data_IF_361677175025
#
_entry.id   IF_361677175025
#
_cell.length_a   1.000
_cell.length_b   1.000
_cell.length_c   1.000
_cell.angle_alpha   90.00
_cell.angle_beta   90.00
_cell.angle_gamma   90.00
#
_symmetry.space_group_name_H-M   'P 1'
#
loop_
_entity.id
_entity.type
_entity.pdbx_description
1 polymer ?
#
# COMPACT_ATOMS: atom_id res chain seq x y z
N UNK A 1 16.03 14.96 -29.05
CA UNK A 1 16.14 13.71 -28.18
C UNK A 1 17.46 13.46 -27.67
N UNK A 2 17.58 13.23 -26.15
CA UNK A 2 18.66 12.97 -25.76
C UNK A 2 18.19 11.72 -25.08
N UNK A 3 19.27 10.74 -25.70
CA UNK A 3 19.81 8.86 -25.16
C UNK A 3 20.26 8.85 -24.09
N UNK A 4 19.58 8.63 -23.24
CA UNK A 4 19.99 8.59 -21.51
C UNK A 4 20.37 7.41 -21.54
N UNK A 5 22.17 6.64 -21.06
CA UNK A 5 22.42 5.37 -20.77
C UNK A 5 21.64 4.76 -19.63
N UNK A 6 21.61 3.45 -19.96
CA UNK A 6 20.74 3.00 -18.74
C UNK A 6 21.56 2.88 -17.23
N UNK A 7 22.92 3.34 -17.22
CA UNK A 7 23.69 3.76 -16.13
C UNK A 7 23.22 5.20 -15.54
N UNK A 8 23.15 6.03 -16.35
CA UNK A 8 22.63 7.64 -16.24
C UNK A 8 20.97 7.49 -15.36
N UNK A 9 20.36 6.53 -16.24
CA UNK A 9 18.96 6.56 -15.36
C UNK A 9 19.25 5.63 -14.14
N UNK A 10 20.00 4.83 -14.01
CA UNK A 10 19.95 4.12 -12.69
C UNK A 10 20.77 5.17 -11.54
N UNK A 11 22.01 6.04 -11.85
CA UNK A 11 22.20 7.32 -11.14
C UNK A 11 21.06 8.33 -10.94
N UNK A 12 20.53 8.76 -11.32
CA UNK A 12 19.12 9.10 -10.99
C UNK A 12 18.25 8.85 -10.47
N UNK A 13 17.44 7.48 -10.91
CA UNK A 13 17.04 6.75 -9.51
C UNK A 13 17.67 6.58 -7.94
N UNK A 14 18.83 6.36 -8.40
CA UNK A 14 19.74 6.57 -7.12
C UNK A 14 19.44 7.89 -6.23
N UNK A 15 19.08 8.97 -7.10
CA UNK A 15 19.76 10.30 -6.10
C UNK A 15 18.64 10.81 -5.85
N UNK A 16 17.28 10.30 -6.21
CA UNK A 16 16.04 11.12 -5.74
C UNK A 16 15.58 10.11 -4.51
N UNK A 17 15.74 8.76 -4.29
CA UNK A 17 16.02 7.61 -4.02
C UNK A 17 16.59 7.69 -2.52
N UNK A 18 17.82 8.26 -2.53
CA UNK A 18 19.08 8.46 -1.32
C UNK A 18 18.77 10.11 -1.09
N UNK A 19 18.23 11.06 -1.97
CA UNK A 19 17.71 12.08 -1.11
C UNK A 19 16.54 12.05 0.08
N UNK A 20 15.92 11.18 -0.02
CA UNK A 20 15.06 11.09 1.24
C UNK A 20 13.79 12.16 1.40
N UNK A 21 13.46 13.06 0.17
CA UNK A 21 13.13 14.25 0.09
C UNK A 21 11.74 13.98 0.08
N UNK A 22 11.35 12.54 -0.79
CA UNK A 22 9.63 12.58 -1.11
C UNK A 22 8.73 12.81 0.33
N UNK A 23 8.19 14.10 -0.02
CA UNK A 23 7.07 13.92 0.96
C UNK A 23 7.60 14.64 2.67
N UNK A 24 8.82 14.70 2.20
CA UNK A 24 9.59 14.64 4.46
C UNK A 24 8.54 16.07 4.93
N UNK A 25 7.78 17.04 4.35
CA UNK A 25 7.19 18.11 5.02
C UNK A 25 6.27 18.18 5.06
N UNK A 26 4.59 17.97 5.42
CA UNK A 26 3.38 17.78 4.74
C UNK A 26 2.88 19.52 4.44
N UNK A 27 3.80 20.41 4.45
CA UNK A 27 3.41 21.27 3.49
C UNK A 27 4.02 21.51 2.29
N UNK A 28 4.72 20.80 1.81
CA UNK A 28 4.80 20.59 0.41
C UNK A 28 4.08 19.56 -0.41
N UNK A 29 3.89 19.42 -1.69
CA UNK A 29 3.38 18.46 -2.65
C UNK A 29 4.14 17.15 -2.25
N UNK A 30 3.54 16.15 -2.14
CA UNK A 30 3.99 14.50 -2.30
C UNK A 30 5.01 14.45 -3.54
N UNK A 31 6.08 13.73 -3.30
CA UNK A 31 7.11 13.39 -4.25
C UNK A 31 6.81 11.77 -5.26
N UNK A 32 5.93 10.81 -3.94
CA UNK A 32 5.54 9.76 -4.76
C UNK A 32 5.56 9.37 -6.01
N UNK A 33 5.41 10.07 -6.85
CA UNK A 33 4.74 10.26 -8.55
C UNK A 33 6.32 10.55 -8.69
N UNK A 34 7.30 11.01 -8.10
CA UNK A 34 8.60 11.31 -8.81
C UNK A 34 9.28 10.13 -8.40
N UNK A 35 8.76 8.98 -7.57
CA UNK A 35 9.59 7.62 -7.58
C UNK A 35 9.80 6.82 -8.62
N UNK A 36 10.81 6.50 -9.10
CA UNK A 36 11.27 5.65 -10.05
C UNK A 36 10.21 4.39 -10.67
N UNK A 37 10.09 3.92 -8.93
CA UNK A 37 9.18 2.91 -9.12
C UNK A 37 8.22 2.59 -7.62
N UNK A 38 6.75 2.41 -8.21
CA UNK A 38 5.86 2.11 -6.73
C UNK A 38 6.27 0.90 -6.07
N UNK A 39 6.31 -0.35 -6.85
CA UNK A 39 6.43 -1.52 -6.22
C UNK A 39 7.63 -2.18 -7.35
N UNK A 40 8.36 -2.92 -6.67
CA UNK A 40 9.31 -3.79 -7.44
C UNK A 40 9.06 -5.81 -7.20
N UNK A 41 9.09 -6.19 -8.43
CA UNK A 41 8.99 -7.61 -7.91
C UNK A 41 10.16 -8.46 -8.57
N UNK A 42 11.33 -8.59 -7.66
CA UNK A 42 12.33 -9.30 -7.70
C UNK A 42 12.02 -10.88 -8.34
N UNK A 43 12.48 -11.47 -9.02
CA UNK A 43 12.37 -12.93 -9.49
C UNK A 43 13.69 -13.69 -9.90
N UNK A 44 14.22 -14.28 -8.79
CA UNK A 44 15.88 -14.96 -9.29
C UNK A 44 16.05 -15.96 -7.81
N UNK A 45 17.21 -16.42 -7.69
CA UNK A 45 17.63 -17.11 -6.16
C UNK A 45 18.22 -15.65 -5.42
N UNK A 46 18.04 -16.13 -4.22
CA UNK A 46 18.31 -14.67 -3.13
C UNK A 46 19.54 -13.82 -3.46
N UNK A 47 20.34 -14.68 -3.98
CA UNK A 47 22.03 -14.51 -4.24
C UNK A 47 22.16 -13.80 -5.56
N UNK A 48 21.07 -13.27 -6.05
CA UNK A 48 20.99 -12.16 -7.55
C UNK A 48 19.94 -11.07 -6.92
N UNK A 49 19.27 -11.17 -5.49
CA UNK A 49 18.99 -10.01 -5.33
C UNK A 49 19.93 -9.12 -4.81
N UNK A 50 19.08 -7.63 -5.41
CA UNK A 50 20.12 -6.48 -5.22
C UNK A 50 20.65 -6.79 -3.56
N UNK A 51 21.55 -5.87 -3.74
CA UNK A 51 22.83 -5.72 -2.06
C UNK A 51 21.90 -4.79 -0.99
N UNK A 52 21.39 -4.12 -1.95
CA UNK A 52 19.97 -2.88 -1.02
C UNK A 52 18.94 -3.50 -1.12
N UNK A 53 18.30 -3.30 -0.16
CA UNK A 53 16.72 -3.73 0.04
C UNK A 53 15.90 -2.70 -0.12
N UNK A 54 15.24 -2.28 -1.21
CA UNK A 54 14.21 -0.89 -0.74
C UNK A 54 12.97 -1.65 0.00
N UNK A 55 13.05 -1.34 1.22
CA UNK A 55 12.37 -1.73 2.42
C UNK A 55 11.24 -0.37 2.18
N UNK A 56 10.88 0.36 1.90
CA UNK A 56 9.64 1.56 1.50
C UNK A 56 10.20 2.52 3.01
N UNK A 57 11.52 2.83 3.29
CA UNK A 57 11.42 3.99 4.05
C UNK A 57 11.32 5.42 4.51
N UNK A 58 10.67 5.78 3.10
CA UNK A 58 9.77 6.76 2.53
C UNK A 58 8.33 6.92 3.17
N UNK A 59 8.52 7.28 4.67
CA UNK A 59 6.98 7.43 5.31
C UNK A 59 6.96 8.43 5.10
N UNK A 60 5.50 8.52 4.76
CA UNK A 60 4.65 9.71 4.27
C UNK A 60 4.64 10.50 5.51
N UNK A 61 5.01 11.93 5.18
CA UNK A 61 4.92 13.23 6.73
C UNK A 61 3.29 13.47 7.01
N UNK A 62 2.29 13.10 6.19
CA UNK A 62 0.95 13.62 6.80
C UNK A 62 0.30 11.99 6.21
N UNK A 63 -1.47 12.70 6.31
CA UNK A 63 -2.24 11.51 5.84
C UNK A 63 -2.86 11.77 4.55
N UNK A 64 -2.58 13.33 3.94
CA UNK A 64 -2.68 12.92 2.45
C UNK A 64 -1.08 12.90 1.69
N UNK A 65 -0.21 12.35 2.22
CA UNK A 65 0.58 12.46 1.46
C UNK A 65 0.44 10.39 1.48
N UNK A 66 -0.01 10.15 2.39
CA UNK A 66 -0.16 8.89 2.60
C UNK A 66 -1.36 8.30 1.67
N UNK A 67 -3.03 8.74 1.79
CA UNK A 67 -3.82 8.38 0.88
C UNK A 67 -2.65 8.68 -0.93
N UNK A 68 -2.55 9.83 -1.04
CA UNK A 68 -1.88 9.84 -2.14
C UNK A 68 -0.92 9.17 -2.66
N UNK A 69 0.03 8.37 -2.08
CA UNK A 69 0.89 7.25 -1.77
C UNK A 69 0.51 6.14 -1.94
N UNK A 70 -0.84 5.50 -1.59
CA UNK A 70 -1.31 4.42 -1.45
C UNK A 70 -2.47 4.26 -2.35
N UNK A 71 -2.80 5.44 -3.30
CA UNK A 71 -4.13 5.38 -4.66
C UNK A 71 -2.87 5.26 -5.73
N UNK A 72 -1.47 5.65 -5.59
CA UNK A 72 -0.67 5.73 -6.61
C UNK A 72 0.12 4.13 -6.68
N UNK A 73 0.32 3.38 -5.61
CA UNK A 73 0.73 2.34 -5.39
C UNK A 73 -0.24 1.17 -5.81
N UNK A 74 -1.43 1.35 -5.47
CA UNK A 74 -2.79 0.71 -5.96
C UNK A 74 -3.10 0.86 -7.41
N UNK A 75 -3.27 2.01 -7.98
CA UNK A 75 -3.37 2.11 -9.52
C UNK A 75 -2.31 1.02 -9.87
N UNK A 76 -0.98 1.77 -10.14
CA UNK A 76 -0.08 0.64 -10.67
C UNK A 76 -0.21 -0.80 -10.11
N UNK A 77 -0.95 -1.58 -9.11
CA UNK A 77 -1.20 -2.39 -9.52
C UNK A 77 -2.17 -3.36 -10.03
N UNK A 78 -2.97 -2.29 -10.15
CA UNK A 78 -4.43 -2.73 -11.16
C UNK A 78 -4.05 -2.66 -12.66
N UNK A 79 -3.16 -1.44 -13.05
CA UNK A 79 -2.64 -1.65 -14.28
C UNK A 79 -1.48 -2.27 -14.86
N UNK A 80 -0.45 -2.51 -13.85
CA UNK A 80 0.99 -3.56 -14.33
C UNK A 80 0.78 -4.73 -13.93
N UNK A 81 0.09 -5.41 -12.79
CA UNK A 81 0.32 -6.71 -12.38
C UNK A 81 0.00 -7.23 -12.90
N UNK A 82 -1.37 -7.58 -13.99
CA UNK A 82 -2.06 -7.86 -14.92
C UNK A 82 -1.08 -8.39 -15.84
N UNK A 83 -0.34 -7.43 -16.46
CA UNK A 83 0.79 -7.77 -17.14
C UNK A 83 1.80 -8.54 -16.77
N UNK A 84 2.63 -7.81 -15.39
CA UNK A 84 3.61 -8.59 -14.90
C UNK A 84 3.89 -10.05 -14.56
N UNK A 85 2.67 -10.17 -13.98
CA UNK A 85 2.43 -11.75 -13.39
C UNK A 85 1.01 -12.33 -13.65
N UNK A 86 0.43 -12.71 -15.01
CA UNK A 86 -0.93 -12.81 -15.18
C UNK A 86 -1.69 -13.93 -14.26
N UNK A 87 -2.97 -13.50 -14.11
CA UNK A 87 -3.79 -14.73 -13.35
C UNK A 87 -3.02 -14.64 -11.60
N UNK A 88 -2.40 -13.94 -11.26
CA UNK A 88 -2.17 -13.89 -9.89
C UNK A 88 -2.27 -12.30 -8.94
N UNK A 89 -1.91 -12.69 -7.21
CA UNK A 89 -2.34 -11.68 -6.39
C UNK A 89 -1.74 -11.14 -5.87
N UNK A 90 -1.00 -9.27 -5.46
CA UNK A 90 -0.60 -9.34 -4.35
C UNK A 90 -1.06 -8.49 -3.36
N UNK A 91 -0.76 -8.78 -1.85
CA UNK A 91 -1.08 -8.35 -0.49
C UNK A 91 -0.05 -7.93 0.05
N UNK A 92 -0.35 -7.17 1.25
CA UNK A 92 0.19 -6.55 2.17
C UNK A 92 -0.51 -6.62 3.75
N UNK A 93 0.22 -6.41 4.22
CA UNK A 93 -0.76 -6.37 5.67
C UNK A 93 -0.33 -5.22 6.53
N UNK A 94 -1.25 -4.26 7.04
CA UNK A 94 -0.72 -3.10 7.47
C UNK A 94 -1.60 -3.38 9.09
N UNK A 95 0.27 -2.94 9.92
CA UNK A 95 -0.47 -2.27 11.59
C UNK A 95 -0.86 -1.46 11.91
N UNK A 96 -1.19 -0.87 12.90
CA UNK A 96 -1.32 -0.03 14.01
C UNK A 96 -0.83 0.03 15.17
N UNK A 97 -0.13 0.67 15.64
CA UNK A 97 0.62 0.32 17.10
C UNK A 97 -0.41 0.63 18.30
N UNK A 98 -1.60 1.41 17.28
CA UNK A 98 -2.66 1.79 19.39
C UNK A 98 -3.67 1.14 19.13
N UNK A 99 -3.87 -0.16 17.91
CA UNK A 99 -4.94 -0.92 17.87
C UNK A 99 -4.31 -2.40 17.74
N UNK A 100 -3.20 -2.64 17.89
CA UNK A 100 -2.79 -4.21 17.66
C UNK A 100 -3.16 -5.38 19.03
N UNK A 101 -3.26 -6.72 18.01
CA UNK A 101 -2.95 -7.19 17.28
C UNK A 101 -3.59 -7.07 15.49
N UNK A 102 -4.94 -5.89 16.08
CA UNK A 102 -5.48 -5.45 14.89
C UNK A 102 -5.40 -5.22 13.47
N UNK A 103 -5.31 -6.15 12.54
CA UNK A 103 -4.63 -5.55 11.21
C UNK A 103 -5.50 -5.45 10.24
N UNK A 104 -5.06 -4.87 8.81
CA UNK A 104 -5.92 -4.90 7.78
C UNK A 104 -5.02 -5.21 6.96
N UNK A 105 -5.99 -6.28 5.82
CA UNK A 105 -5.17 -6.33 5.18
C UNK A 105 -5.50 -6.04 3.46
N UNK A 106 -4.71 -5.71 2.87
CA UNK A 106 -4.55 -4.80 1.26
C UNK A 106 -4.56 -5.96 0.51
N UNK A 107 -5.02 -6.50 -0.55
CA UNK A 107 -4.75 -6.60 -1.74
C UNK A 107 -5.30 -6.48 -3.12
N UNK A 108 -4.62 -6.77 -3.95
CA UNK A 108 -5.12 -6.87 -5.56
C UNK A 108 -5.35 -8.63 -5.93
N UNK A 109 -6.65 -8.85 -6.34
CA UNK A 109 -6.84 -9.90 -7.41
C UNK A 109 -7.03 -10.13 -8.95
N UNK A 110 -6.15 -10.55 -9.73
CA UNK A 110 -6.23 -10.28 -10.99
C UNK A 110 -8.02 -11.00 -11.35
N UNK A 111 -7.75 -12.26 -11.01
CA UNK A 111 -8.59 -13.87 -11.41
C UNK A 111 -10.48 -12.52 -10.66
N UNK A 112 -10.64 -11.87 -9.81
CA UNK A 112 -11.48 -10.96 -9.29
C UNK A 112 -11.60 -9.95 -9.74
N UNK A 113 -10.64 -9.58 -10.79
CA UNK A 113 -10.68 -7.98 -11.49
C UNK A 113 -10.71 -7.08 -9.89
N UNK A 114 -10.35 -6.93 -8.89
CA UNK A 114 -10.80 -6.32 -7.89
C UNK A 114 -9.61 -6.30 -6.83
N UNK A 115 -9.83 -5.00 -6.23
CA UNK A 115 -9.45 -4.40 -4.88
C UNK A 115 -10.06 -4.79 -3.59
N UNK A 116 -9.53 -5.64 -2.67
CA UNK A 116 -10.01 -5.47 -1.68
C UNK A 116 -9.52 -5.32 -0.29
N UNK A 117 -9.79 -4.60 0.41
CA UNK A 117 -9.42 -4.05 1.88
C UNK A 117 -10.49 -5.27 2.90
N UNK A 118 -9.39 -5.78 4.35
CA UNK A 118 -10.24 -6.75 4.85
C UNK A 118 -9.42 -6.15 6.40
N UNK A 119 -10.56 -6.63 7.37
CA UNK A 119 -10.10 -6.10 8.86
C UNK A 119 -10.63 -7.04 9.70
N UNK A 120 -10.02 -7.78 11.03
CA UNK A 120 -10.62 -8.30 12.16
C UNK A 120 -11.46 -7.95 12.96
N UNK A 121 -12.40 -7.74 13.36
CA UNK A 121 -13.43 -7.21 14.41
C UNK A 121 -14.20 -8.62 15.41
N UNK A 122 -14.01 -9.48 15.18
CA UNK A 122 -14.01 -11.01 15.90
C UNK A 122 -13.99 -10.57 17.59
N UNK A 123 -12.95 -10.13 17.90
CA UNK A 123 -12.37 -9.83 19.05
C UNK A 123 -13.56 -8.12 19.59
N UNK A 124 -14.15 -7.60 19.24
CA UNK A 124 -14.87 -6.22 19.21
C UNK A 124 -15.95 -6.37 18.53
N UNK A 125 -16.81 -7.37 18.08
CA UNK A 125 -17.60 -7.62 17.62
C UNK A 125 -19.15 -6.92 18.19
N UNK A 126 -19.20 -7.20 19.66
CA UNK A 126 -20.00 -6.27 20.45
C UNK A 126 -20.04 -5.31 20.85
N UNK A 127 -18.74 -4.06 20.24
CA UNK A 127 -18.62 -2.70 20.68
C UNK A 127 -19.93 -2.37 20.36
N UNK A 128 -21.21 -1.28 20.95
CA UNK A 128 -21.86 -0.44 20.77
C UNK A 128 -21.34 0.56 19.62
N UNK A 129 -22.16 0.59 18.54
CA UNK A 129 -22.09 1.64 17.46
C UNK A 129 -21.40 1.04 16.67
N UNK A 130 -20.14 -0.46 16.32
CA UNK A 130 -19.25 -0.72 15.77
C UNK A 130 -20.15 -0.62 14.37
N UNK A 131 -20.98 -1.31 13.81
CA UNK A 131 -21.72 -1.60 12.60
C UNK A 131 -21.79 0.05 12.35
N UNK A 132 -22.32 0.87 12.75
CA UNK A 132 -22.65 2.10 12.31
C UNK A 132 -21.33 3.12 11.84
N UNK A 133 -20.14 2.56 12.66
CA UNK A 133 -19.10 3.39 12.76
C UNK A 133 -18.23 2.90 11.41
N UNK A 134 -17.97 1.29 11.25
CA UNK A 134 -17.94 1.01 9.82
C UNK A 134 -18.43 1.54 8.75
N UNK A 135 -19.53 1.34 8.72
CA UNK A 135 -20.04 2.04 7.36
C UNK A 135 -20.05 2.83 7.21
N UNK A 136 -19.97 4.29 8.31
CA UNK A 136 -19.84 5.73 7.80
C UNK A 136 -18.36 5.46 7.33
N UNK A 137 -17.29 5.14 7.62
CA UNK A 137 -15.88 4.87 7.53
C UNK A 137 -15.59 4.19 6.18
N UNK A 138 -17.08 3.63 5.35
CA UNK A 138 -16.74 2.84 3.97
C UNK A 138 -16.77 0.74 4.02
N UNK A 139 -17.18 0.57 5.19
CA UNK A 139 -16.47 -0.54 5.00
C UNK A 139 -17.93 -1.22 4.24
N UNK A 140 -18.34 -2.27 3.47
CA UNK A 140 -19.50 -2.65 2.55
C UNK A 140 -19.76 -3.88 3.48
N UNK A 141 -19.48 -5.00 3.82
CA UNK A 141 -19.97 -5.91 4.32
C UNK A 141 -19.11 -6.17 5.73
N UNK A 142 -20.14 -7.13 6.70
CA UNK A 142 -19.71 -7.94 7.95
C UNK A 142 -19.79 -9.36 7.94
N UNK A 143 -19.29 -10.82 7.87
CA UNK A 143 -18.86 -11.85 7.29
C UNK A 143 -18.19 -12.37 8.40
N UNK A 144 -19.22 -13.10 9.36
CA UNK A 144 -17.96 -13.67 10.65
C UNK A 144 -16.69 -12.96 11.33
N UNK A 145 -17.30 -11.93 11.76
CA UNK A 145 -16.34 -10.73 12.09
C UNK A 145 -15.85 -10.10 11.50
N UNK A 146 -15.39 -10.60 10.22
CA UNK A 146 -14.27 -9.79 9.47
C UNK A 146 -15.11 -8.92 8.48
N UNK A 147 -14.80 -7.37 8.67
CA UNK A 147 -15.40 -6.28 7.66
C UNK A 147 -14.62 -6.06 6.34
N UNK A 148 -15.45 -6.20 5.58
CA UNK A 148 -14.44 -5.66 3.68
C UNK A 148 -15.07 -5.24 3.22
N UNK A 149 -14.29 -4.46 2.01
CA UNK A 149 -14.66 -3.78 0.93
C UNK A 149 -14.07 -4.11 -0.22
N UNK A 150 -14.44 -3.99 -1.37
CA UNK A 150 -14.32 -4.40 -2.86
C UNK A 150 -14.16 -3.09 -3.86
N UNK A 151 -13.62 -2.99 -4.34
CA UNK A 151 -13.25 -2.12 -5.83
C UNK A 151 -13.37 -2.53 -6.49
N UNK A 152 -13.90 -2.77 -7.43
CA UNK A 152 -13.67 -2.93 -9.30
C UNK A 152 -12.55 -2.31 -9.80
N UNK A 153 -11.61 -3.05 -10.33
CA UNK A 153 -10.92 -2.49 -10.60
C UNK A 153 -11.28 -1.40 -12.05
N UNK A 154 -12.26 -1.70 -12.59
CA UNK A 154 -12.74 -0.97 -14.09
C UNK A 154 -13.28 0.07 -13.59
N UNK A 155 -13.50 0.65 -11.91
CA UNK A 155 -13.95 2.04 -12.03
C UNK A 155 -12.53 2.52 -11.84
N UNK A 156 -12.45 3.83 -12.59
CA UNK A 156 -11.28 5.21 -11.94
C UNK A 156 -11.03 5.55 -10.69
N UNK A 157 -11.86 5.19 -9.63
CA UNK A 157 -11.87 5.53 -8.67
C UNK A 157 -11.56 4.30 -7.81
N UNK A 158 -11.30 3.59 -8.20
CA UNK A 158 -11.09 2.17 -6.82
C UNK A 158 -10.24 2.41 -6.24
N UNK A 159 -9.07 2.64 -6.37
CA UNK A 159 -7.26 3.09 -5.81
C UNK A 159 -7.36 3.79 -4.85
N UNK A 160 -7.96 5.63 -5.15
CA UNK A 160 -8.35 6.01 -4.54
C UNK A 160 -9.11 5.92 -3.56
N UNK A 161 -10.37 5.31 -3.56
CA UNK A 161 -11.45 4.93 -2.72
C UNK A 161 -10.97 3.49 -1.64
N UNK A 162 -10.19 2.71 -2.21
CA UNK A 162 -9.33 1.80 -1.76
C UNK A 162 -8.13 2.28 -0.31
N UNK A 163 -7.48 3.52 -1.10
CA UNK A 163 -6.97 4.14 -0.21
C UNK A 163 -7.43 5.35 1.11
N UNK A 164 -8.39 5.58 0.90
CA UNK A 164 -9.45 6.77 1.84
C UNK A 164 -9.76 5.86 2.77
N UNK A 165 -10.49 4.61 2.46
CA UNK A 165 -10.78 3.64 3.43
C UNK A 165 -9.98 3.42 4.66
N UNK A 166 -8.81 2.93 3.96
CA UNK A 166 -7.47 2.43 4.59
C UNK A 166 -7.51 3.35 5.36
N UNK A 167 -6.67 5.01 5.10
CA UNK A 167 -6.57 5.64 6.02
C UNK A 167 -7.77 6.55 7.03
N UNK A 168 -8.54 6.70 6.78
CA UNK A 168 -10.06 6.69 7.71
C UNK A 168 -10.43 5.84 8.63
N UNK A 169 -9.74 4.02 8.16
CA UNK A 169 -10.07 2.80 9.05
C UNK A 169 -8.75 3.22 10.10
N UNK A 170 -7.66 3.44 9.63
CA UNK A 170 -6.37 3.42 10.60
C UNK A 170 -6.47 4.71 11.77
N UNK A 171 -6.90 5.76 11.14
CA UNK A 171 -7.36 6.82 11.82
C UNK A 171 -8.51 6.62 12.94
N UNK A 172 -9.49 6.00 12.59
CA UNK A 172 -10.51 5.57 13.32
C UNK A 172 -10.19 4.17 14.54
N UNK A 173 -8.96 3.82 14.51
CA UNK A 173 -8.42 3.01 15.11
C UNK A 173 -7.86 3.69 16.01
N UNK A 174 -7.43 4.64 15.93
CA UNK A 174 -6.39 5.67 17.15
C UNK A 174 -5.31 6.03 16.52
N UNK A 175 -4.87 5.62 15.14
CA UNK A 175 -2.91 6.19 14.43
C UNK A 175 -3.44 7.79 14.48
N UNK A 176 -2.25 8.25 15.33
CA UNK A 176 -2.16 9.94 15.02
C UNK A 176 -1.51 10.48 13.97
N UNK A 177 -0.25 9.48 13.19
CA UNK A 177 0.48 10.05 11.76
C UNK A 177 0.90 8.39 11.28
N UNK A 178 1.29 8.77 10.09
CA UNK A 178 1.85 7.48 9.22
C UNK A 178 2.78 6.69 9.86
N UNK A 179 3.57 7.70 10.67
CA UNK A 179 4.79 6.76 11.50
C UNK A 179 4.42 5.85 12.31
N UNK A 180 3.05 5.88 13.12
CA UNK A 180 2.98 4.44 13.67
C UNK A 180 1.62 3.14 13.20
N UNK A 181 2.23 3.32 11.56
CA UNK A 181 1.97 2.37 10.82
C UNK A 181 2.78 1.75 10.55
N UNK A 182 3.12 0.23 10.30
CA UNK A 182 3.95 -0.77 9.84
C UNK A 182 3.36 -2.14 9.03
N UNK A 183 3.74 -1.43 7.61
CA UNK A 183 3.65 -2.53 6.23
C UNK A 183 4.22 -4.17 7.03
N UNK A 184 3.73 -5.11 6.34
CA UNK A 184 4.39 -6.48 6.36
C UNK A 184 3.50 -7.74 5.45
N UNK A 185 4.19 -8.52 5.48
CA UNK A 185 3.43 -9.58 4.77
C UNK A 185 3.20 -9.64 3.62
N UNK A 186 4.11 -8.77 2.91
CA UNK A 186 3.84 -7.97 1.95
C UNK A 186 4.39 -9.25 0.33
N UNK A 187 3.65 -9.59 -0.55
CA UNK A 187 3.73 -10.74 -1.08
C UNK A 187 3.25 -11.13 -2.39
N UNK A 188 3.61 -11.90 -3.19
CA UNK A 188 2.69 -12.03 -4.71
C UNK A 188 2.78 -13.62 -4.49
N UNK A 189 1.83 -13.96 -5.09
CA UNK A 189 1.68 -15.43 -4.97
C UNK A 189 2.53 -16.34 -5.85
N UNK A 190 3.00 -16.01 -7.23
CA UNK A 190 4.40 -16.28 -8.04
C UNK A 190 5.75 -16.25 -7.07
N UNK A 191 5.87 -16.40 -5.92
CA UNK A 191 6.76 -17.12 -5.69
C UNK A 191 8.45 -16.06 -5.15
N UNK A 192 8.00 -14.86 -5.59
CA UNK A 192 8.76 -13.84 -6.18
C UNK A 192 8.87 -12.68 -5.11
N UNK A 193 10.02 -11.81 -4.75
CA UNK A 193 10.28 -10.86 -3.52
C UNK A 193 9.24 -9.40 -4.26
N UNK A 194 8.44 -9.33 -3.56
CA UNK A 194 7.89 -8.02 -4.22
C UNK A 194 8.15 -7.23 -2.70
N UNK A 195 8.42 -5.76 -3.40
CA UNK A 195 8.97 -4.43 -2.41
C UNK A 195 8.02 -3.30 -2.83
N UNK A 196 8.14 -2.69 -1.99
CA UNK A 196 6.93 -1.24 -2.03
C UNK A 196 7.15 -0.26 -1.22
N UNK A 197 8.28 0.54 -2.51
CA UNK A 197 8.94 1.68 -2.36
C UNK A 197 7.83 2.89 -2.00
N UNK A 198 6.72 2.70 -3.23
CA UNK A 198 5.69 3.67 -2.88
C UNK A 198 4.46 3.56 -1.73
N UNK A 199 4.76 2.39 -0.65
CA UNK A 199 4.05 2.51 0.07
C UNK A 199 3.50 3.39 1.67
N UNK A 200 4.30 4.62 1.65
CA UNK A 200 4.17 5.40 1.87
C UNK A 200 4.38 5.27 3.68
N UNK A 201 4.83 4.16 4.15
CA UNK A 201 4.71 3.63 5.90
C UNK A 201 5.79 2.84 5.88
N UNK A 202 6.42 2.74 7.40
CA UNK A 202 7.63 1.67 7.53
C UNK A 202 7.22 0.00 6.56
N UNK A 203 7.66 -1.06 6.59
CA UNK A 203 7.89 -2.03 6.20
C UNK A 203 8.36 -2.93 7.05
N UNK A 204 8.35 -3.88 7.48
CA UNK A 204 8.62 -5.10 8.44
C UNK A 204 8.95 -6.43 7.74
#
# INVERSE_FOLDING_TARGET
MSVHTASDLHGREYSVVESGSVGWRAEQPHGFDALPYLWLLHRGPERSWPAFRWDGHHTAASWEHLESSLELLLDSWMEQLPVQVPGDWASFVVGCARDWPRHLRVGYSQDRGRLSLMVDHRTTADAPGLEEAMRERGWQVCEGGWWRAEFADEDPAAARSAARLLVADVRGRGSVCPDELVAWEVTVNDHGRLWLPGIGMPVN
#
